data_IF_627925660503
#
_entry.id   IF_627925660503
#
_cell.length_a   1.000
_cell.length_b   1.000
_cell.length_c   1.000
_cell.angle_alpha   90.00
_cell.angle_beta   90.00
_cell.angle_gamma   90.00
#
_symmetry.space_group_name_H-M   'P 1'
#
loop_
_entity.id
_entity.type
_entity.pdbx_description
1 polymer ?
#
# COMPACT_ATOMS: atom_id res chain seq x y z
N UNK A 1 8.77 -5.16 -13.68
CA UNK A 1 10.04 -4.68 -13.04
C UNK A 1 9.09 -4.56 -11.19
N UNK A 2 9.72 -4.46 -10.47
CA UNK A 2 9.55 -4.52 -9.05
C UNK A 2 9.06 -3.28 -8.78
N UNK A 3 8.03 -2.74 -8.51
CA UNK A 3 7.41 -1.56 -7.91
C UNK A 3 8.11 -1.46 -6.61
N UNK A 4 8.58 -0.54 -6.35
CA UNK A 4 9.06 -0.21 -5.04
C UNK A 4 8.37 0.21 -4.40
N UNK A 5 8.12 -0.03 -3.05
CA UNK A 5 6.79 0.27 -2.28
C UNK A 5 7.04 1.60 -2.13
N UNK A 6 8.19 2.25 -1.83
CA UNK A 6 8.38 3.75 -1.84
C UNK A 6 7.57 4.50 -2.72
N UNK A 7 8.15 4.00 -4.08
CA UNK A 7 7.58 5.03 -4.96
C UNK A 7 6.05 4.78 -4.99
N UNK A 8 5.55 3.75 -4.81
CA UNK A 8 4.42 3.14 -4.75
C UNK A 8 3.76 4.67 -3.55
N UNK A 9 3.85 4.68 -2.66
CA UNK A 9 3.70 5.94 -2.04
C UNK A 9 4.11 7.03 -2.02
N UNK A 10 4.95 7.47 -3.24
CA UNK A 10 5.39 9.00 -3.64
C UNK A 10 6.48 9.08 -2.50
N UNK A 11 7.18 8.40 -1.78
CA UNK A 11 8.21 8.82 -0.99
C UNK A 11 9.21 8.37 -0.86
N UNK A 12 10.46 8.74 -0.40
CA UNK A 12 12.02 8.42 -0.80
C UNK A 12 11.94 7.25 0.04
N UNK A 13 12.93 6.42 -0.66
CA UNK A 13 13.67 5.36 -0.35
C UNK A 13 13.96 5.47 1.27
N UNK A 14 14.65 6.55 1.63
CA UNK A 14 15.29 6.99 3.01
C UNK A 14 14.12 7.57 3.93
N UNK A 15 12.96 7.56 3.74
CA UNK A 15 11.85 8.55 4.29
C UNK A 15 11.57 7.78 5.77
N UNK A 16 11.64 8.55 6.60
CA UNK A 16 11.37 8.14 7.91
C UNK A 16 9.97 7.92 7.70
N UNK A 17 9.66 6.27 9.11
CA UNK A 17 8.29 5.86 9.07
C UNK A 17 7.11 6.96 9.17
N UNK A 18 7.41 8.16 9.41
CA UNK A 18 6.38 8.87 10.53
C UNK A 18 6.13 9.91 8.63
N UNK A 19 6.93 10.27 7.79
CA UNK A 19 6.82 10.28 6.46
C UNK A 19 6.21 9.13 5.48
N UNK A 20 6.43 8.05 5.63
CA UNK A 20 5.49 6.82 4.96
C UNK A 20 4.02 6.77 5.74
N UNK A 21 3.95 6.86 7.31
CA UNK A 21 2.85 7.14 7.52
C UNK A 21 1.74 8.24 7.30
N UNK A 22 2.58 9.44 7.11
CA UNK A 22 1.94 10.73 6.69
C UNK A 22 0.89 10.29 5.39
N UNK A 23 2.35 10.19 4.57
CA UNK A 23 2.12 9.65 2.82
C UNK A 23 0.79 8.59 2.63
N UNK A 24 0.69 8.00 3.08
CA UNK A 24 -0.09 6.40 3.13
C UNK A 24 -1.40 7.38 3.48
N UNK A 25 -2.09 7.61 4.75
CA UNK A 25 -3.03 8.38 5.24
C UNK A 25 -3.66 9.87 4.04
N UNK A 26 -2.58 10.52 3.27
CA UNK A 26 -2.76 11.41 2.60
C UNK A 26 -3.25 10.49 1.43
N UNK A 27 -2.76 9.57 0.66
CA UNK A 27 -3.18 8.81 -0.31
C UNK A 27 -4.55 8.00 0.04
N UNK A 28 -4.43 7.48 1.08
CA UNK A 28 -6.01 6.39 2.10
C UNK A 28 -6.85 7.21 1.47
N UNK A 29 -6.70 9.00 2.48
CA UNK A 29 -7.95 9.92 1.90
C UNK A 29 -7.99 10.09 0.30
N UNK A 30 -7.11 10.08 -0.33
CA UNK A 30 -7.28 10.15 -1.71
C UNK A 30 -8.42 9.80 -2.51
N UNK A 31 -7.61 7.99 -2.00
CA UNK A 31 -8.48 6.74 -2.81
C UNK A 31 -9.18 5.98 -1.97
N UNK A 32 -9.67 7.01 -1.40
CA UNK A 32 -10.64 6.30 -0.30
C UNK A 32 -12.14 5.91 -0.89
N UNK A 33 -13.05 4.69 -0.54
CA UNK A 33 -14.06 4.09 -1.44
C UNK A 33 -15.23 4.87 -0.70
N UNK A 34 -15.56 5.79 -0.02
CA UNK A 34 -16.22 7.08 0.58
C UNK A 34 -16.16 7.94 -0.21
N UNK A 35 -15.01 8.60 -0.56
CA UNK A 35 -14.89 9.54 -1.59
C UNK A 35 -14.85 8.97 -2.76
N UNK A 36 -14.62 7.68 -3.85
CA UNK A 36 -14.88 7.21 -4.21
C UNK A 36 -15.62 6.45 -5.41
N UNK A 37 -16.92 6.38 -5.29
CA UNK A 37 -17.50 5.01 -4.88
C UNK A 37 -17.86 4.85 -6.26
N UNK A 38 -17.56 3.43 -6.17
CA UNK A 38 -17.80 2.57 -7.02
C UNK A 38 -16.50 2.75 -8.23
N UNK A 39 -14.79 3.37 -7.85
CA UNK A 39 -14.23 3.14 -8.62
C UNK A 39 -13.39 2.47 -8.24
N UNK A 40 -13.08 1.48 -9.27
CA UNK A 40 -11.83 0.04 -9.30
C UNK A 40 -10.65 0.54 -9.43
N UNK A 41 -9.95 2.09 -9.81
CA UNK A 41 -9.07 2.63 -10.28
C UNK A 41 -8.73 3.06 -8.90
N UNK A 42 -9.32 3.35 -7.88
CA UNK A 42 -8.88 3.63 -6.47
C UNK A 42 -8.56 2.45 -5.58
N UNK A 43 -10.21 1.66 -6.00
CA UNK A 43 -9.93 0.34 -5.28
C UNK A 43 -8.34 -0.80 -5.45
N UNK A 44 -8.32 -0.18 -6.65
CA UNK A 44 -6.25 -1.06 -7.00
C UNK A 44 -5.34 -0.17 -6.41
N UNK A 45 -5.53 1.29 -6.39
CA UNK A 45 -4.29 1.72 -6.03
C UNK A 45 -4.27 1.87 -4.24
N UNK A 46 -5.56 1.72 -3.49
CA UNK A 46 -5.90 1.83 -2.52
C UNK A 46 -5.08 0.05 -1.80
N UNK A 47 -5.44 -0.99 -2.49
CA UNK A 47 -4.62 -1.88 -2.25
C UNK A 47 -2.59 -1.97 -2.94
N UNK A 48 -2.77 -1.23 -3.88
CA UNK A 48 -0.93 -1.27 -4.09
C UNK A 48 -0.34 -0.42 -2.65
N UNK A 49 -1.22 0.46 -2.23
CA UNK A 49 -0.27 1.51 -1.29
C UNK A 49 -0.79 0.92 0.10
N UNK A 50 -1.46 0.14 0.64
CA UNK A 50 -1.59 -0.79 1.32
C UNK A 50 -0.42 -1.85 1.64
N UNK A 51 -0.29 -2.80 0.40
CA UNK A 51 0.81 -3.62 0.27
C UNK A 51 1.92 -2.96 0.74
N UNK A 52 2.71 -1.50 -0.38
CA UNK A 52 3.44 -0.64 -0.10
C UNK A 52 4.06 -0.16 1.09
N UNK A 53 3.04 0.05 1.75
CA UNK A 53 2.66 0.68 3.45
C UNK A 53 3.44 -0.76 4.20
N UNK A 54 2.59 -1.82 4.56
CA UNK A 54 3.04 -3.13 4.96
C UNK A 54 4.27 -3.81 4.12
N UNK A 55 4.52 -3.72 3.42
CA UNK A 55 6.32 -4.60 3.06
C UNK A 55 7.51 -3.47 3.56
N UNK A 56 7.08 -1.87 3.89
CA UNK A 56 8.25 -1.37 4.26
C UNK A 56 8.29 -1.41 6.01
N UNK A 57 7.23 -1.29 6.42
CA UNK A 57 6.74 -1.87 7.97
C UNK A 57 7.24 -2.99 8.42
N UNK A 58 7.12 -4.32 7.78
CA UNK A 58 7.77 -5.53 7.99
C UNK A 58 9.27 -5.68 7.72
N UNK A 59 9.82 -4.38 6.81
CA UNK A 59 11.02 -4.32 6.41
C UNK A 59 11.62 -5.47 5.19
N UNK A 60 10.48 -6.20 4.71
CA UNK A 60 10.42 -6.69 3.30
C UNK A 60 10.31 -6.35 2.51
N UNK A 61 10.61 -4.90 2.44
CA UNK A 61 10.84 -3.92 0.78
C UNK A 61 12.18 -4.40 0.46
N UNK A 62 13.09 -4.87 0.66
CA UNK A 62 14.34 -5.26 0.21
C UNK A 62 14.51 -7.03 0.06
N UNK A 63 13.09 -7.37 0.06
CA UNK A 63 12.59 -9.05 0.27
C UNK A 63 11.96 -9.74 -0.65
N UNK A 64 12.13 -9.45 -1.89
CA UNK A 64 11.66 -10.59 -2.94
C UNK A 64 10.45 -11.63 -2.75
N UNK A 65 10.32 -11.57 -1.53
CA UNK A 65 9.40 -12.66 -0.74
C UNK A 65 8.30 -12.37 -0.90
N UNK A 66 7.30 -11.12 -0.77
CA UNK A 66 6.28 -11.03 -0.45
C UNK A 66 5.22 -11.15 -1.70
N UNK A 67 5.44 -12.32 -2.34
CA UNK A 67 4.37 -12.11 -3.78
C UNK A 67 3.01 -13.06 -3.55
N UNK A 68 2.25 -12.26 -2.52
CA UNK A 68 1.12 -12.69 -1.60
C UNK A 68 -0.45 -11.68 -1.07
N UNK A 69 -0.10 -10.45 -1.99
CA UNK A 69 -1.40 -9.54 -1.50
C UNK A 69 -2.32 -9.79 -2.70
N UNK A 70 -2.89 -10.93 -3.22
CA UNK A 70 -3.79 -11.29 -3.89
C UNK A 70 -5.06 -10.34 -3.50
N UNK A 71 -5.94 -9.86 -4.24
CA UNK A 71 -7.15 -8.98 -4.48
C UNK A 71 -8.00 -10.04 -3.57
N UNK A 72 -8.74 -9.11 -2.59
CA UNK A 72 -9.77 -9.65 -1.54
C UNK A 72 -9.49 -10.95 -0.62
N UNK A 73 -8.37 -11.17 0.26
CA UNK A 73 -8.27 -11.61 1.35
C UNK A 73 -9.96 -11.54 2.48
N UNK A 74 -10.93 -11.80 2.26
CA UNK A 74 -11.90 -12.76 3.07
C UNK A 74 -11.65 -14.00 3.28
N UNK A 75 -11.33 -14.36 4.66
CA UNK A 75 -10.87 -15.27 4.79
C UNK A 75 -11.07 -15.31 6.92
N UNK A 76 -11.66 -15.24 7.45
CA UNK A 76 -12.17 -16.30 8.61
C UNK A 76 -10.96 -17.02 8.93
N UNK A 77 -10.16 -17.29 9.70
CA UNK A 77 -9.94 -18.75 10.38
C UNK A 77 -10.25 -18.86 11.83
N UNK A 78 -10.74 -19.93 11.85
CA UNK A 78 -11.61 -20.63 13.20
C UNK A 78 -12.83 -20.25 13.68
#
# INVERSE_FOLDING_TARGET
MVQDPYSVLGVSPNASDEEIKKAYRELAKKYHPDRNPGDEEAARKMNEINAAYDQIKNGTANNNRYGGYGPYGGGKQT
#
